data_IF_425261275873
#
_entry.id   IF_425261275873
#
_cell.length_a   1.000
_cell.length_b   1.000
_cell.length_c   1.000
_cell.angle_alpha   90.00
_cell.angle_beta   90.00
_cell.angle_gamma   90.00
#
_symmetry.space_group_name_H-M   'P 1'
#
loop_
_entity.id
_entity.type
_entity.pdbx_description
1 polymer ?
#
# COMPACT_ATOMS: atom_id res chain seq x y z
N UNK A 1 -15.79 12.19 -10.05
CA UNK A 1 -16.25 11.64 -10.82
C UNK A 1 -15.94 11.82 -12.47
N UNK A 2 -16.60 13.33 -12.78
CA UNK A 2 -16.28 13.30 -14.24
C UNK A 2 -14.58 13.56 -14.55
N UNK A 3 -14.08 14.24 -13.30
CA UNK A 3 -12.78 13.94 -13.97
C UNK A 3 -11.84 12.90 -13.85
N UNK A 4 -12.36 12.02 -13.11
CA UNK A 4 -11.46 10.45 -13.53
C UNK A 4 -12.66 9.67 -14.67
N UNK A 5 -13.51 10.08 -15.05
CA UNK A 5 -13.79 9.70 -16.11
C UNK A 5 -13.12 10.26 -17.41
N UNK A 6 -12.75 11.59 -17.87
CA UNK A 6 -11.96 11.96 -18.43
C UNK A 6 -10.39 11.58 -18.55
N UNK A 7 -10.05 11.64 -17.30
CA UNK A 7 -8.57 11.58 -17.43
C UNK A 7 -8.35 9.26 -17.51
N UNK A 8 -9.33 8.30 -17.19
CA UNK A 8 -9.29 7.06 -18.05
C UNK A 8 -9.31 7.27 -19.46
N UNK A 9 -10.42 8.36 -20.03
CA UNK A 9 -10.30 8.09 -21.87
C UNK A 9 -8.89 8.96 -22.08
N UNK A 10 -8.20 9.70 -21.84
CA UNK A 10 -6.65 10.53 -21.74
C UNK A 10 -6.13 9.67 -21.64
N UNK A 11 -6.35 8.22 -20.91
CA UNK A 11 -5.33 7.28 -20.63
C UNK A 11 -5.74 5.99 -21.92
N UNK A 12 -6.73 5.88 -22.60
CA UNK A 12 -7.03 4.76 -23.40
C UNK A 12 -5.80 4.22 -24.22
N UNK A 13 -5.30 4.97 -24.84
CA UNK A 13 -4.12 4.48 -25.76
C UNK A 13 -2.64 3.83 -24.77
N UNK A 14 -2.82 3.87 -23.34
CA UNK A 14 -1.54 2.87 -22.97
C UNK A 14 -2.28 1.81 -22.20
N UNK A 15 -1.27 0.89 -22.00
CA UNK A 15 -1.27 -0.09 -21.21
C UNK A 15 -1.57 0.00 -19.85
N UNK A 16 -2.97 0.24 -19.13
CA UNK A 16 -2.82 0.63 -18.15
C UNK A 16 -3.53 -0.57 -16.86
N UNK A 17 -2.83 -1.48 -16.25
CA UNK A 17 -2.75 -2.24 -15.14
C UNK A 17 -4.34 -1.89 -14.35
N UNK A 18 -4.36 -1.29 -13.62
CA UNK A 18 -5.32 -0.32 -12.30
C UNK A 18 -5.12 1.12 -12.58
N UNK A 19 -6.30 1.30 -12.21
CA UNK A 19 -6.35 2.64 -11.64
C UNK A 19 -6.53 2.68 -10.00
N UNK A 20 -5.37 3.76 -9.46
CA UNK A 20 -5.73 3.60 -7.56
C UNK A 20 -6.42 4.99 -7.43
N UNK A 21 -7.41 4.15 -6.67
CA UNK A 21 -7.96 5.41 -5.81
C UNK A 21 -8.57 6.79 -6.52
N UNK A 22 -8.90 6.28 -7.61
CA UNK A 22 -9.63 7.30 -8.41
C UNK A 22 -10.48 8.55 -8.05
N UNK A 23 -11.62 8.18 -7.28
CA UNK A 23 -12.29 8.94 -6.44
C UNK A 23 -12.20 8.54 -4.94
N UNK A 24 -12.51 9.34 -3.89
CA UNK A 24 -12.66 9.50 -3.39
C UNK A 24 -13.66 8.63 -1.77
N UNK A 25 -14.71 8.30 -2.71
CA UNK A 25 -15.93 7.42 -1.80
C UNK A 25 -16.01 6.10 -2.21
N UNK A 26 -16.67 5.20 -1.34
CA UNK A 26 -16.94 3.81 -1.94
C UNK A 26 -17.93 3.89 -3.26
N UNK A 27 -19.02 4.94 -3.13
CA UNK A 27 -20.47 5.26 -4.20
C UNK A 27 -20.17 5.52 -5.24
N UNK A 28 -18.85 6.42 -5.14
CA UNK A 28 -18.11 7.32 -6.39
C UNK A 28 -17.08 6.11 -6.98
N UNK A 29 -16.48 4.78 -6.52
CA UNK A 29 -15.62 4.16 -7.25
C UNK A 29 -16.73 3.17 -7.29
N UNK A 30 -17.37 2.30 -7.13
CA UNK A 30 -18.95 1.38 -7.62
C UNK A 30 -19.78 2.04 -8.67
N UNK A 31 -19.03 3.34 -9.12
CA UNK A 31 -20.46 4.02 -9.94
C UNK A 31 -19.14 4.02 -11.44
N UNK A 32 -17.97 4.52 -11.01
CA UNK A 32 -16.78 4.70 -11.79
C UNK A 32 -16.44 2.88 -12.30
N UNK A 33 -16.14 2.26 -11.59
CA UNK A 33 -16.32 1.10 -11.83
C UNK A 33 -17.23 0.31 -13.04
N UNK A 34 -18.48 0.70 -12.68
CA UNK A 34 -19.69 -0.24 -13.51
C UNK A 34 -19.37 0.78 -15.03
N UNK A 35 -19.32 2.26 -14.96
CA UNK A 35 -19.09 3.10 -16.05
C UNK A 35 -17.81 2.60 -16.54
N UNK A 36 -17.20 2.39 -16.29
CA UNK A 36 -15.45 2.09 -17.27
C UNK A 36 -15.90 0.35 -17.58
N UNK A 37 -16.83 -0.04 -17.26
CA UNK A 37 -17.30 -1.30 -17.50
C UNK A 37 -16.41 -2.72 -17.92
N UNK A 38 -14.71 -2.60 -17.18
CA UNK A 38 -13.68 -3.16 -17.45
C UNK A 38 -12.65 -3.01 -18.10
N UNK A 39 -12.88 -1.66 -18.62
CA UNK A 39 -11.80 -1.03 -19.37
C UNK A 39 -10.49 -1.12 -18.61
N UNK A 40 -10.65 -1.01 -17.02
CA UNK A 40 -9.85 -0.79 -16.01
C UNK A 40 -10.27 -1.30 -15.53
N UNK A 41 -8.94 -2.27 -14.57
CA UNK A 41 -9.25 -2.89 -13.18
C UNK A 41 -8.69 -1.29 -12.24
N UNK A 42 -9.93 -1.57 -11.08
CA UNK A 42 -9.73 -0.81 -10.27
C UNK A 42 -9.25 -1.20 -8.82
N UNK A 43 -8.23 -0.35 -8.25
CA UNK A 43 -7.62 -0.64 -6.92
C UNK A 43 -8.17 0.51 -6.04
N UNK A 44 -8.22 -0.44 -4.59
CA UNK A 44 -8.91 0.71 -3.64
C UNK A 44 -7.38 0.81 -2.19
N UNK A 45 -6.90 1.96 -2.16
CA UNK A 45 -5.73 1.98 -1.12
C UNK A 45 -6.54 2.82 -0.06
N UNK A 46 -7.00 4.36 -0.11
CA UNK A 46 -7.18 4.89 0.93
C UNK A 46 -8.57 4.23 1.53
N UNK A 47 -9.55 3.68 0.76
CA UNK A 47 -10.87 3.20 1.35
C UNK A 47 -10.60 1.77 2.05
N UNK A 48 -9.44 0.92 1.64
CA UNK A 48 -8.95 -0.13 2.80
C UNK A 48 -8.60 0.75 4.19
N UNK A 49 -7.15 1.48 4.16
CA UNK A 49 -5.85 1.75 5.27
C UNK A 49 -6.52 2.84 6.23
N UNK A 50 -7.71 3.50 5.52
CA UNK A 50 -8.49 4.33 6.25
C UNK A 50 -9.80 4.50 6.82
N UNK A 51 -10.48 3.33 6.23
CA UNK A 51 -12.00 2.95 6.71
C UNK A 51 -12.01 2.33 8.18
N UNK A 52 -12.87 2.29 8.52
CA UNK A 52 -13.33 1.53 10.03
C UNK A 52 -14.02 0.54 9.70
N UNK A 53 -14.34 -0.14 8.30
CA UNK A 53 -15.00 -0.96 7.42
C UNK A 53 -14.66 -0.98 6.19
N UNK A 54 -13.28 -1.46 5.83
CA UNK A 54 -12.23 -2.21 4.95
C UNK A 54 -12.94 -2.77 4.04
N UNK A 55 -13.77 -3.69 4.65
CA UNK A 55 -14.80 -5.07 3.83
C UNK A 55 -15.86 -4.19 3.02
N UNK A 56 -16.15 -3.33 3.54
CA UNK A 56 -17.54 -2.64 2.71
C UNK A 56 -17.00 -2.19 1.23
N UNK A 57 -15.95 -2.38 1.02
CA UNK A 57 -14.97 -1.71 -0.89
C UNK A 57 -16.03 -3.24 -1.74
N UNK A 58 -15.77 -4.25 -1.09
CA UNK A 58 -16.19 -5.38 -1.42
C UNK A 58 -17.41 -5.71 -1.46
N UNK A 59 -17.94 -5.70 -0.88
CA UNK A 59 -19.64 -5.49 -0.54
C UNK A 59 -20.40 -4.80 -1.41
N UNK A 60 -19.75 -3.74 -1.71
CA UNK A 60 -20.25 -2.06 -2.52
C UNK A 60 -20.21 -2.48 -3.93
N UNK A 61 -19.09 -3.87 -4.43
CA UNK A 61 -18.39 -4.06 -5.75
C UNK A 61 -17.86 -2.67 -6.48
N UNK A 62 -17.00 -2.35 -5.44
CA UNK A 62 -16.13 -0.72 -5.81
C UNK A 62 -15.04 -0.90 -6.51
N UNK A 63 -14.22 -1.97 -6.04
CA UNK A 63 -12.76 -2.34 -6.51
C UNK A 63 -13.13 -4.08 -6.99
N UNK A 64 -11.91 -4.37 -7.83
CA UNK A 64 -11.11 -4.97 -8.28
C UNK A 64 -10.16 -5.93 -7.52
N UNK A 65 -9.10 -4.76 -7.06
CA UNK A 65 -7.95 -5.39 -6.01
C UNK A 65 -7.90 -4.04 -5.05
N UNK A 66 -6.74 -4.56 -4.17
CA UNK A 66 -6.59 -3.90 -3.16
C UNK A 66 -5.40 -3.82 -2.43
N UNK A 67 -5.24 -2.26 -2.66
CA UNK A 67 -3.44 -2.39 -2.15
C UNK A 67 -3.34 -2.17 -0.29
N UNK A 68 -2.48 -3.19 0.08
CA UNK A 68 -2.07 -3.77 1.14
C UNK A 68 -0.77 -2.74 1.74
N UNK A 69 -0.52 -2.16 2.70
CA UNK A 69 0.03 -1.16 3.39
C UNK A 69 0.47 -2.08 4.74
N UNK A 70 1.51 -2.73 5.03
CA UNK A 70 1.77 -3.56 6.28
C UNK A 70 2.38 -2.71 7.59
N UNK A 71 2.34 -1.39 6.98
CA UNK A 71 2.36 0.05 8.64
C UNK A 71 0.55 0.06 8.60
N UNK A 72 0.30 0.56 8.00
CA UNK A 72 -1.54 1.28 8.27
C UNK A 72 -1.87 0.41 8.58
N UNK A 73 -2.14 -0.98 8.32
CA UNK A 73 -2.83 -1.90 8.66
C UNK A 73 -2.81 -2.76 9.82
N UNK A 74 -1.73 -1.83 10.53
CA UNK A 74 -1.15 -2.69 11.78
C UNK A 74 -0.38 -3.90 11.60
N UNK A 75 0.43 -4.42 10.73
CA UNK A 75 0.98 -5.22 10.07
C UNK A 75 1.27 -6.51 9.11
N UNK A 76 1.88 -7.03 8.99
CA UNK A 76 1.65 -8.09 8.04
C UNK A 76 0.91 -9.44 8.58
N UNK A 77 0.40 -9.93 9.95
CA UNK A 77 -0.76 -10.45 9.97
C UNK A 77 -1.63 -9.96 9.89
N UNK A 78 -2.17 -8.88 10.60
CA UNK A 78 -3.43 -7.61 10.53
C UNK A 78 -3.69 -7.35 8.49
N UNK A 79 -2.94 -7.45 7.89
CA UNK A 79 -3.43 -7.06 6.42
C UNK A 79 -3.51 -8.68 5.78
N UNK A 80 -2.52 -9.49 6.38
CA UNK A 80 -3.23 -11.08 5.39
C UNK A 80 -3.78 -11.19 6.00
N UNK A 81 -4.67 -11.32 7.41
CA UNK A 81 -6.11 -11.54 7.58
C UNK A 81 -7.72 -10.96 6.76
N UNK A 82 -6.36 -9.60 6.66
CA UNK A 82 -7.81 -8.71 6.12
C UNK A 82 -7.85 -9.41 4.32
N UNK A 83 -6.60 -9.21 3.81
CA UNK A 83 -6.88 -10.17 2.14
C UNK A 83 -7.76 -11.52 2.06
N UNK A 84 -7.50 -11.83 3.62
CA UNK A 84 -8.21 -13.51 2.85
C UNK A 84 -10.08 -13.01 3.07
N UNK A 85 -10.28 -11.80 4.07
CA UNK A 85 -11.70 -11.36 4.55
C UNK A 85 -12.53 -10.80 3.34
N UNK A 86 -11.54 -10.22 2.72
CA UNK A 86 -11.99 -9.15 1.34
C UNK A 86 -12.51 -9.99 0.20
N UNK A 87 -11.14 -11.15 0.07
CA UNK A 87 -11.18 -11.90 -1.17
C UNK A 87 -11.40 -11.44 -2.28
N UNK A 88 -10.55 -10.12 -2.27
CA UNK A 88 -10.03 -9.58 -3.73
C UNK A 88 -8.56 -9.67 -4.20
N UNK A 89 -8.67 -9.51 -5.23
CA UNK A 89 -6.49 -9.56 -5.57
C UNK A 89 -6.06 -8.71 -4.89
N UNK A 90 -4.85 -8.74 -4.51
CA UNK A 90 -4.06 -7.90 -3.65
C UNK A 90 -2.89 -7.41 -4.56
N UNK A 91 -2.70 -6.10 -4.29
CA UNK A 91 -0.63 -5.19 -4.60
C UNK A 91 -0.53 -5.12 -3.15
N UNK A 92 0.70 -5.06 -2.91
CA UNK A 92 1.68 -4.48 -1.69
C UNK A 92 2.16 -3.19 -2.00
N UNK A 93 2.06 -2.42 -1.27
CA UNK A 93 2.80 -1.21 -1.55
C UNK A 93 3.40 -0.91 -0.34
N UNK A 94 4.53 0.77 0.17
CA UNK A 94 4.48 0.96 0.50
C UNK A 94 4.16 2.39 1.20
N UNK A 95 4.39 2.89 2.51
CA UNK A 95 4.11 3.87 2.92
C UNK A 95 4.64 4.91 3.51
N UNK A 96 6.18 5.24 2.59
CA UNK A 96 6.74 6.30 2.93
C UNK A 96 7.64 5.49 4.31
N UNK A 97 8.75 4.05 4.26
CA UNK A 97 8.81 3.67 4.99
C UNK A 97 10.66 3.23 4.94
N UNK A 98 11.00 3.76 5.77
CA UNK A 98 12.27 3.04 6.36
C UNK A 98 12.76 1.72 5.59
N UNK A 99 14.20 1.03 5.75
CA UNK A 99 14.32 -0.24 5.28
C UNK A 99 13.46 -1.28 6.06
N UNK A 100 13.12 -0.57 7.64
CA UNK A 100 12.40 -1.68 8.71
C UNK A 100 11.45 -1.81 8.09
N UNK A 101 10.54 -0.42 8.09
CA UNK A 101 9.28 -1.29 7.24
C UNK A 101 8.84 -1.54 6.16
N UNK A 102 9.88 -1.09 5.03
CA UNK A 102 9.77 -1.98 3.43
C UNK A 102 10.15 -3.30 3.49
N UNK A 103 11.11 -3.75 4.82
CA UNK A 103 11.07 -5.29 4.63
C UNK A 103 9.76 -5.98 5.57
N UNK A 104 9.16 -5.51 6.12
CA UNK A 104 7.46 -5.60 6.32
C UNK A 104 6.74 -6.06 5.01
N UNK A 105 6.44 -5.09 4.51
CA UNK A 105 6.13 -5.33 2.90
C UNK A 105 6.40 -6.09 2.28
N UNK A 106 7.87 -6.08 2.11
CA UNK A 106 8.51 -7.46 1.39
C UNK A 106 8.11 -8.97 1.63
N UNK A 107 8.24 -8.74 2.80
CA UNK A 107 7.72 -10.51 4.00
C UNK A 107 6.05 -10.17 3.82
N UNK A 108 5.12 -9.56 3.82
CA UNK A 108 3.45 -9.62 2.97
C UNK A 108 3.44 -9.90 1.69
N UNK A 109 4.26 -9.56 0.52
CA UNK A 109 4.08 -9.94 -0.32
C UNK A 109 4.54 -11.33 -0.50
N UNK A 110 5.51 -11.78 -0.03
CA UNK A 110 6.02 -13.22 0.15
C UNK A 110 5.18 -14.14 1.26
N UNK A 111 3.81 -13.41 1.73
CA UNK A 111 3.37 -14.58 2.72
C UNK A 111 1.56 -14.61 2.19
N UNK A 112 1.55 -13.75 0.94
CA UNK A 112 0.40 -13.52 0.05
C UNK A 112 0.21 -14.96 -0.54
N UNK A 113 -1.16 -15.46 -0.40
CA UNK A 113 -1.33 -16.28 -1.33
C UNK A 113 -0.77 -16.66 -2.32
N UNK A 114 -1.23 -15.00 -3.73
CA UNK A 114 -1.28 -15.19 -5.01
C UNK A 114 -0.87 -13.63 -4.58
N UNK A 115 0.17 -13.34 -5.87
CA UNK A 115 0.32 -11.94 -6.45
C UNK A 115 0.49 -11.68 -7.47
N UNK A 116 -0.65 -11.31 -8.16
CA UNK A 116 -0.33 -11.34 -9.35
C UNK A 116 0.13 -9.81 -9.93
N UNK A 117 0.11 -9.07 -9.50
CA UNK A 117 0.78 -7.80 -9.46
C UNK A 117 2.56 -7.11 -8.96
N UNK A 118 2.94 -6.51 -9.52
CA UNK A 118 3.71 -5.84 -9.28
C UNK A 118 3.77 -5.16 -8.19
N UNK A 119 4.68 -4.76 -6.85
CA UNK A 119 4.68 -4.51 -5.83
C UNK A 119 4.85 -2.81 -5.92
N UNK A 120 4.18 -2.07 -4.87
CA UNK A 120 5.15 -0.43 -5.22
C UNK A 120 5.43 -0.43 -4.18
N UNK A 121 6.85 -0.80 -3.96
CA UNK A 121 7.56 -0.85 -2.57
C UNK A 121 9.27 -0.23 -2.89
N UNK A 122 8.88 0.69 -3.75
CA UNK A 122 10.05 1.57 -4.08
C UNK A 122 10.40 3.23 -2.95
N UNK A 123 9.34 3.31 -2.23
CA UNK A 123 8.98 5.01 -1.25
C UNK A 123 10.56 4.78 -0.45
N UNK A 124 11.13 3.94 -0.02
CA UNK A 124 12.30 4.48 0.54
C UNK A 124 13.80 5.64 -0.19
N UNK A 125 13.02 5.85 -1.90
CA UNK A 125 14.21 6.62 -2.33
C UNK A 125 13.66 7.99 -2.32
N UNK A 126 12.22 8.39 -1.39
CA UNK A 126 11.61 9.56 -1.04
C UNK A 126 12.32 9.94 0.39
N UNK A 127 13.01 9.69 1.33
CA UNK A 127 13.44 9.43 2.06
C UNK A 127 15.37 9.70 2.16
N UNK A 128 15.21 11.04 2.57
CA UNK A 128 16.41 11.85 2.48
C UNK A 128 17.50 10.49 3.19
N UNK A 129 17.38 9.72 4.60
CA UNK A 129 18.33 8.66 4.66
C UNK A 129 17.40 7.60 5.13
N UNK A 130 17.75 6.72 5.60
CA UNK A 130 17.79 5.26 6.37
C UNK A 130 18.57 4.97 7.40
N UNK A 131 17.55 4.02 8.58
CA UNK A 131 18.22 4.00 9.46
C UNK A 131 18.95 2.25 10.16
N UNK A 132 18.59 1.83 8.61
CA UNK A 132 19.55 0.53 8.35
C UNK A 132 20.97 0.52 8.21
N UNK A 133 21.55 -0.54 8.66
CA UNK A 133 23.09 -0.49 8.76
C UNK A 133 23.56 -0.97 6.85
N UNK A 134 22.53 -1.49 6.12
CA UNK A 134 22.50 -1.40 4.76
C UNK A 134 21.27 -1.47 4.40
N UNK A 135 20.97 -0.19 4.12
CA UNK A 135 19.46 0.06 2.94
C UNK A 135 19.50 -1.26 2.15
N UNK A 136 17.91 -1.58 2.45
CA UNK A 136 17.04 -2.57 1.36
C UNK A 136 16.43 -1.32 0.22
N UNK A 137 17.67 -1.75 -0.62
CA UNK A 137 17.22 -1.28 -2.10
C UNK A 137 16.53 -2.41 -2.76
N UNK A 138 15.81 -2.03 -4.29
CA UNK A 138 15.87 -3.11 -5.53
C UNK A 138 17.21 -3.40 -6.27
N UNK A 139 17.45 -4.17 -6.40
CA UNK A 139 18.15 -5.07 -7.58
C UNK A 139 17.49 -5.61 -8.34
N UNK A 140 17.79 -4.99 -9.69
CA UNK A 140 17.41 -5.30 -10.88
C UNK A 140 15.38 -5.51 -10.61
N UNK A 141 15.22 -4.41 -10.42
CA UNK A 141 14.00 -4.23 -9.75
C UNK A 141 13.39 -5.52 -9.23
N UNK A 142 14.06 -5.76 -8.19
CA UNK A 142 13.50 -7.12 -7.01
C UNK A 142 14.20 -6.80 -5.92
N UNK A 143 12.86 -7.07 -5.02
CA UNK A 143 13.38 -7.16 -3.25
C UNK A 143 13.55 -8.20 -3.03
N UNK A 144 14.53 -9.06 -2.35
CA UNK A 144 14.44 -9.99 -1.70
C UNK A 144 14.08 -10.07 0.15
N UNK A 145 13.27 -10.58 0.56
CA UNK A 145 12.89 -10.53 2.31
C UNK A 145 14.37 -11.08 2.89
N UNK A 146 14.40 -9.76 3.48
CA UNK A 146 16.03 -10.02 4.30
C UNK A 146 15.45 -9.51 6.00
N UNK A 147 16.76 -9.57 6.87
CA UNK A 147 16.96 -9.20 8.22
C UNK A 147 17.29 -8.19 7.98
N UNK A 148 16.78 -6.95 8.15
CA UNK A 148 17.41 -5.65 8.43
C UNK A 148 18.17 -5.22 9.92
N UNK A 149 18.85 -5.07 9.76
CA UNK A 149 19.92 -4.52 10.81
C UNK A 149 20.03 -3.17 11.14
N UNK A 150 19.34 -2.40 12.38
CA UNK A 150 19.38 -0.93 12.46
C UNK A 150 20.40 -0.52 13.21
N UNK A 151 20.81 0.59 12.49
CA UNK A 151 22.55 1.02 13.20
C UNK A 151 21.81 2.00 14.30
N UNK A 152 22.58 1.88 15.21
CA UNK A 152 22.17 2.62 16.36
C UNK A 152 22.05 4.03 16.37
N UNK A 153 23.54 4.88 15.62
CA UNK A 153 23.49 6.31 15.26
C UNK A 153 22.69 6.80 14.59
N UNK A 154 22.53 6.36 13.50
CA UNK A 154 21.21 6.58 12.28
C UNK A 154 20.03 6.84 12.77
N UNK A 155 19.52 5.62 13.96
CA UNK A 155 18.10 5.60 14.48
C UNK A 155 18.46 6.41 15.38
N UNK A 156 19.24 7.52 16.48
CA UNK A 156 19.21 8.39 17.18
C UNK A 156 19.74 9.81 16.27
N UNK A 157 20.22 9.74 14.98
CA UNK A 157 20.70 10.85 13.53
C UNK A 157 18.91 11.25 13.52
N UNK A 158 18.45 9.98 13.02
CA UNK A 158 16.86 10.34 12.73
C UNK A 158 15.74 10.21 13.61
N UNK A 159 16.18 10.42 14.88
CA UNK A 159 14.82 10.25 15.73
C UNK A 159 13.75 11.05 15.37
N UNK A 160 12.25 11.18 15.56
CA UNK A 160 11.38 11.84 15.93
C UNK A 160 11.66 13.06 17.19
N UNK A 161 10.93 14.01 16.83
CA UNK A 161 10.92 14.93 18.30
C UNK A 161 10.25 13.71 19.45
N UNK A 162 10.36 14.29 20.93
CA UNK A 162 10.25 13.24 22.22
C UNK A 162 8.96 13.41 21.79
N UNK A 163 8.06 14.04 21.56
CA UNK A 163 6.22 14.94 21.44
C UNK A 163 5.87 13.65 20.77
N UNK A 164 6.46 13.94 19.14
CA UNK A 164 5.74 12.74 17.99
C UNK A 164 6.31 11.11 18.71
N UNK A 165 7.24 10.90 19.28
CA UNK A 165 7.69 9.69 19.92
C UNK A 165 6.69 9.34 21.18
N UNK A 166 6.36 9.81 21.78
CA UNK A 166 5.08 10.11 22.77
C UNK A 166 4.02 9.87 22.29
N UNK A 167 3.58 10.57 21.13
CA UNK A 167 2.15 10.50 19.81
C UNK A 167 2.67 9.24 19.56
N UNK A 168 3.61 8.67 18.66
CA UNK A 168 3.03 7.20 18.50
C UNK A 168 3.21 6.11 19.39
N UNK A 169 4.23 6.00 20.61
CA UNK A 169 3.77 5.13 22.09
C UNK A 169 2.56 5.07 22.55
N UNK A 170 1.85 6.33 22.42
CA UNK A 170 0.20 6.66 22.46
C UNK A 170 -0.64 5.36 21.68
N UNK A 171 -0.26 5.42 20.41
CA UNK A 171 -1.38 4.90 19.49
C UNK A 171 -0.86 3.82 19.44
N UNK A 172 0.21 2.90 19.50
CA UNK A 172 0.12 1.94 19.72
C UNK A 172 0.57 0.91 20.84
N UNK A 173 0.17 1.03 22.03
CA UNK A 173 0.18 0.59 23.14
C UNK A 173 -1.53 0.25 23.47
#
# INVERSE_FOLDING_TARGET
MPTALELAEQLADFNIEYLEQPVSTIEEMASLRAELSGRYLICADELIRKSTDPLSVAAAGAADLVMLKAQPLGGVAAALSLSRQIGLSSVVSSAIETSVGLAMGVHLACALDELEFDCGLGTINLLAGDIAVTPLSPVDSVLRPTKVEVDPELLEKYAASPERQEFWRNRIA
#
